data_IF_259016812569
#
_entry.id   IF_259016812569
#
_cell.length_a   1.000
_cell.length_b   1.000
_cell.length_c   1.000
_cell.angle_alpha   90.00
_cell.angle_beta   90.00
_cell.angle_gamma   90.00
#
_symmetry.space_group_name_H-M   'P 1'
#
loop_
_entity.id
_entity.type
_entity.pdbx_description
1 polymer ?
#
# COMPACT_ATOMS: atom_id res chain seq x y z
N UNK A 1 -46.50 -19.19 -32.22
CA UNK A 1 -46.61 -19.96 -30.99
C UNK A 1 -45.81 -18.89 -30.29
N UNK A 2 -45.60 -17.64 -29.47
CA UNK A 2 -44.79 -16.47 -29.07
C UNK A 2 -44.35 -17.42 -27.17
N UNK A 3 -43.29 -17.76 -27.06
CA UNK A 3 -42.28 -18.42 -26.21
C UNK A 3 -42.78 -17.61 -25.14
N UNK A 4 -43.13 -18.56 -23.91
CA UNK A 4 -43.56 -17.71 -22.39
C UNK A 4 -42.12 -17.41 -21.87
N UNK A 5 -42.05 -15.42 -21.40
CA UNK A 5 -41.09 -15.42 -20.58
C UNK A 5 -41.39 -16.21 -19.32
N UNK A 6 -40.25 -16.67 -18.74
CA UNK A 6 -40.02 -16.91 -17.46
C UNK A 6 -39.99 -15.98 -16.07
N UNK A 7 -40.78 -15.45 -15.51
CA UNK A 7 -40.57 -14.92 -14.16
C UNK A 7 -39.96 -15.07 -13.24
N UNK A 8 -38.76 -13.95 -13.01
CA UNK A 8 -37.83 -14.74 -11.85
C UNK A 8 -39.02 -14.81 -10.34
N UNK A 9 -39.04 -15.94 -10.11
CA UNK A 9 -39.19 -16.44 -8.48
C UNK A 9 -38.68 -15.77 -7.52
N UNK A 10 -39.43 -14.66 -6.60
CA UNK A 10 -39.16 -14.21 -5.45
C UNK A 10 -39.16 -15.43 -4.40
N UNK A 11 -37.71 -15.45 -4.54
CA UNK A 11 -37.68 -16.47 -3.14
C UNK A 11 -37.67 -15.54 -1.68
N UNK A 12 -38.38 -16.67 -0.90
CA UNK A 12 -38.40 -15.69 0.82
C UNK A 12 -37.02 -15.17 1.06
N UNK A 13 -36.89 -14.40 2.16
CA UNK A 13 -35.99 -13.76 2.61
C UNK A 13 -35.04 -14.71 3.64
N UNK A 14 -36.11 -15.03 4.59
CA UNK A 14 -35.74 -16.63 5.13
C UNK A 14 -34.68 -17.39 4.96
N UNK A 15 -34.54 -17.57 3.47
CA UNK A 15 -33.70 -17.99 3.13
C UNK A 15 -32.28 -17.81 3.28
N UNK A 16 -31.89 -16.89 3.76
CA UNK A 16 -30.65 -16.23 4.38
C UNK A 16 -29.86 -16.01 5.32
N UNK A 17 -30.72 -16.27 6.09
CA UNK A 17 -30.41 -16.06 7.41
C UNK A 17 -29.25 -17.49 8.40
N UNK A 18 -29.47 -18.41 7.75
CA UNK A 18 -28.39 -19.54 7.36
C UNK A 18 -26.96 -19.42 6.94
N UNK A 19 -26.37 -18.61 6.64
CA UNK A 19 -24.85 -18.36 6.53
C UNK A 19 -23.95 -17.89 7.97
N UNK A 20 -23.72 -19.42 8.69
CA UNK A 20 -23.01 -19.04 10.17
C UNK A 20 -21.70 -18.96 9.38
N UNK A 21 -20.72 -18.57 9.43
CA UNK A 21 -19.71 -18.93 8.60
C UNK A 21 -18.48 -17.57 8.44
N UNK A 22 -19.02 -16.34 7.99
CA UNK A 22 -18.14 -15.26 7.90
C UNK A 22 -18.68 -14.30 8.90
N UNK A 23 -17.81 -13.42 9.29
CA UNK A 23 -18.07 -12.37 9.81
C UNK A 23 -18.50 -11.56 9.07
N UNK A 24 -19.71 -11.06 9.51
CA UNK A 24 -20.53 -9.56 8.33
C UNK A 24 -19.04 -8.74 8.06
N UNK A 25 -19.20 -8.29 6.97
CA UNK A 25 -18.21 -8.01 5.99
C UNK A 25 -18.52 -6.41 6.08
N UNK A 26 -19.58 -6.00 6.34
CA UNK A 26 -19.79 -4.52 7.60
C UNK A 26 -19.35 -4.57 8.57
N UNK A 27 -18.97 -5.52 9.60
CA UNK A 27 -18.40 -5.69 10.80
C UNK A 27 -17.19 -5.55 10.20
N UNK A 28 -16.22 -6.56 9.83
CA UNK A 28 -15.19 -6.40 9.25
C UNK A 28 -14.61 -5.21 8.55
N UNK A 29 -15.16 -4.12 7.97
CA UNK A 29 -14.70 -2.97 7.66
C UNK A 29 -14.61 -1.69 8.58
N UNK A 30 -15.98 -2.06 9.46
CA UNK A 30 -15.91 -0.91 10.46
C UNK A 30 -15.23 -1.14 11.58
N UNK A 31 -14.63 -2.51 11.60
CA UNK A 31 -13.39 -2.75 12.44
C UNK A 31 -11.78 -2.37 11.97
N UNK A 32 -11.80 -2.54 10.75
CA UNK A 32 -10.95 -1.80 9.78
C UNK A 32 -10.33 -0.19 10.24
N UNK A 33 -11.26 0.53 10.12
CA UNK A 33 -11.85 1.88 10.03
C UNK A 33 -11.68 2.51 11.54
N UNK A 34 -11.76 1.71 12.30
CA UNK A 34 -11.90 1.87 14.04
C UNK A 34 -10.71 1.83 14.39
N UNK A 35 -9.89 0.25 13.91
CA UNK A 35 -8.47 0.12 14.45
C UNK A 35 -7.43 1.35 13.83
N UNK A 36 -8.09 1.39 12.75
CA UNK A 36 -6.89 2.64 11.52
C UNK A 36 -6.64 4.03 12.53
N UNK A 37 -8.53 4.00 13.10
CA UNK A 37 -8.13 5.55 13.25
C UNK A 37 -7.95 5.52 14.50
N UNK A 38 -8.08 4.57 15.64
CA UNK A 38 -7.56 4.63 16.87
C UNK A 38 -6.12 4.64 16.88
N UNK A 39 -5.60 3.79 15.93
CA UNK A 39 -4.05 3.56 15.81
C UNK A 39 -3.43 5.35 15.35
N UNK A 40 -3.85 5.82 14.47
CA UNK A 40 -3.37 6.77 14.17
C UNK A 40 -3.75 8.35 14.99
N UNK A 41 -4.48 8.15 16.30
CA UNK A 41 -4.61 9.15 16.63
C UNK A 41 -4.20 8.94 18.27
N UNK A 42 -3.74 7.63 18.27
CA UNK A 42 -2.99 7.39 19.34
C UNK A 42 -1.72 7.86 19.18
N UNK A 43 -1.31 7.32 18.14
CA UNK A 43 0.38 8.16 18.06
C UNK A 43 0.54 9.37 17.76
N UNK A 44 -0.94 10.11 17.02
CA UNK A 44 -0.53 11.24 16.91
C UNK A 44 -0.51 12.21 18.21
N UNK A 45 -1.36 11.34 19.37
CA UNK A 45 -0.99 11.89 20.97
C UNK A 45 -0.02 11.67 21.79
N UNK A 46 1.00 10.64 21.20
CA UNK A 46 2.25 10.70 21.85
C UNK A 46 3.42 11.94 21.23
N UNK A 47 3.23 12.59 22.26
CA UNK A 47 4.36 13.82 21.98
C UNK A 47 5.74 12.97 21.94
N UNK A 48 6.09 12.13 22.91
CA UNK A 48 7.43 11.44 22.71
C UNK A 48 7.83 10.91 21.07
N UNK A 49 6.73 10.53 20.79
CA UNK A 49 6.97 9.70 19.38
C UNK A 49 7.31 8.29 19.50
N UNK A 50 7.72 7.48 20.72
CA UNK A 50 7.97 5.96 21.25
C UNK A 50 6.70 5.15 20.69
N UNK A 51 6.30 5.56 20.37
CA UNK A 51 4.79 4.65 19.21
C UNK A 51 5.22 4.41 17.86
N UNK A 52 5.18 5.80 17.36
CA UNK A 52 6.13 5.70 16.16
C UNK A 52 7.09 4.90 15.88
N UNK A 53 8.00 4.88 16.46
CA UNK A 53 9.44 4.29 16.87
C UNK A 53 9.24 2.69 16.59
N UNK A 54 8.29 2.33 18.17
CA UNK A 54 7.68 1.32 18.57
C UNK A 54 6.95 0.33 17.36
N UNK A 55 5.73 1.24 16.46
CA UNK A 55 5.61 0.76 15.57
C UNK A 55 6.57 -0.01 14.23
N UNK A 56 7.11 1.76 13.79
CA UNK A 56 8.19 1.19 12.51
C UNK A 56 8.97 -0.34 12.88
N UNK A 57 9.73 -0.28 14.15
CA UNK A 57 10.43 -1.44 14.65
C UNK A 57 9.45 -2.45 14.71
N UNK A 58 8.44 -2.75 14.83
CA UNK A 58 7.66 -4.15 15.27
C UNK A 58 7.35 -4.25 13.52
N UNK A 59 7.16 -3.58 12.72
CA UNK A 59 6.43 -3.92 11.53
C UNK A 59 8.16 -4.84 11.02
N UNK A 60 9.16 -4.29 11.34
CA UNK A 60 10.17 -5.22 10.94
C UNK A 60 10.23 -6.07 11.22
N UNK A 61 10.18 -6.69 12.63
CA UNK A 61 10.64 -7.90 13.64
C UNK A 61 9.47 -9.01 13.69
N UNK A 62 8.15 -8.21 14.12
CA UNK A 62 6.95 -9.18 14.29
C UNK A 62 6.06 -9.31 13.56
N UNK A 63 5.79 -7.98 12.61
CA UNK A 63 4.52 -8.49 11.73
C UNK A 63 3.59 -7.49 12.61
N UNK A 64 3.11 -6.72 11.93
CA UNK A 64 1.54 -6.27 12.58
C UNK A 64 -0.20 -6.83 12.49
N UNK A 65 0.46 -8.32 11.88
CA UNK A 65 -0.11 -9.16 11.32
C UNK A 65 -1.39 -9.53 11.57
N UNK A 66 -2.23 -9.70 12.82
CA UNK A 66 -3.88 -9.27 12.94
C UNK A 66 -4.05 -8.20 12.40
N UNK A 67 -3.90 -7.32 12.78
CA UNK A 67 -4.27 -5.71 12.42
C UNK A 67 -4.26 -5.35 10.86
N UNK A 68 -3.01 -6.18 10.23
CA UNK A 68 -2.75 -6.17 9.12
C UNK A 68 -3.37 -6.77 8.13
N UNK A 69 -3.77 -8.24 8.55
CA UNK A 69 -4.91 -8.65 8.11
C UNK A 69 -6.23 -8.39 7.90
N UNK A 70 -6.72 -7.76 9.37
CA UNK A 70 -7.93 -7.23 8.77
C UNK A 70 -7.91 -5.67 7.62
N UNK A 71 -6.84 -4.94 7.54
CA UNK A 71 -6.64 -3.79 6.72
C UNK A 71 -6.51 -4.54 5.60
N UNK A 72 -6.04 -5.40 5.46
CA UNK A 72 -5.64 -5.78 3.84
C UNK A 72 -7.64 -6.00 3.16
N UNK A 73 -8.27 -6.39 3.71
CA UNK A 73 -9.55 -6.75 3.25
C UNK A 73 -9.89 -5.10 2.67
N UNK A 74 -9.62 -4.11 3.60
CA UNK A 74 -9.96 -2.90 3.20
C UNK A 74 -10.32 -2.71 1.96
N UNK A 75 -10.94 -1.73 1.41
CA UNK A 75 -11.14 -0.62 0.19
C UNK A 75 -9.60 0.01 -0.06
N UNK A 76 -8.89 0.19 -1.28
CA UNK A 76 -7.58 0.67 -1.72
C UNK A 76 -7.96 2.12 -1.58
N UNK A 77 -8.73 2.80 -1.35
CA UNK A 77 -9.07 4.68 -0.98
C UNK A 77 -9.66 4.92 -0.17
N UNK A 78 -8.86 4.44 1.05
CA UNK A 78 -10.00 3.88 2.26
C UNK A 78 -7.78 4.78 3.17
N UNK A 79 -9.17 4.99 4.65
CA UNK A 79 -7.81 5.04 5.55
C UNK A 79 -6.87 3.81 5.96
N UNK A 80 -7.56 2.79 6.04
CA UNK A 80 -7.26 1.33 6.22
C UNK A 80 -6.53 0.78 5.21
N UNK A 81 -6.87 0.85 4.24
CA UNK A 81 -6.62 0.50 2.44
C UNK A 81 -5.43 0.98 2.47
N UNK A 82 -5.13 2.54 2.72
CA UNK A 82 -3.73 3.56 2.81
C UNK A 82 -2.57 3.02 3.76
N UNK A 83 -3.09 2.91 4.84
CA UNK A 83 -2.05 2.53 6.04
C UNK A 83 -1.35 0.59 5.59
N UNK A 84 -2.15 0.41 5.10
CA UNK A 84 -2.06 -1.44 4.53
C UNK A 84 -1.04 -1.37 3.26
N UNK A 85 -1.12 -0.46 2.35
CA UNK A 85 -0.49 -0.06 1.60
C UNK A 85 0.91 0.17 2.09
N UNK A 86 1.24 1.13 2.76
CA UNK A 86 2.53 1.80 3.64
C UNK A 86 3.16 0.33 4.11
N UNK A 87 1.97 -0.17 4.67
CA UNK A 87 2.98 -1.38 5.50
C UNK A 87 3.47 -2.35 4.53
N UNK A 88 2.96 -2.88 3.72
CA UNK A 88 3.27 -3.67 2.81
C UNK A 88 4.80 -2.82 2.22
N UNK A 89 4.50 -2.12 1.45
CA UNK A 89 5.39 -1.14 1.25
C UNK A 89 6.89 -1.30 1.95
N UNK A 90 6.64 -0.68 2.94
CA UNK A 90 7.86 -0.91 4.50
C UNK A 90 8.48 -2.49 4.08
N UNK A 91 7.47 -2.95 4.54
CA UNK A 91 7.98 -4.97 4.64
C UNK A 91 8.59 -5.59 3.49
N UNK A 92 7.99 -4.94 2.31
CA UNK A 92 8.77 -5.23 0.62
C UNK A 92 10.11 -4.82 0.53
N UNK A 93 10.33 -3.60 1.34
CA UNK A 93 11.77 -3.02 1.02
C UNK A 93 12.73 -3.11 2.33
N UNK A 94 12.40 -3.81 2.96
CA UNK A 94 13.20 -4.33 4.55
C UNK A 94 13.54 -5.77 3.85
N UNK A 95 12.34 -6.40 3.17
CA UNK A 95 12.60 -7.91 2.68
C UNK A 95 14.15 -8.31 1.96
N UNK A 96 13.96 -7.28 0.70
CA UNK A 96 14.75 -7.29 -0.33
C UNK A 96 15.73 -5.65 -0.62
N UNK A 97 16.22 -5.17 0.24
CA UNK A 97 16.74 -3.71 -0.16
C UNK A 97 17.65 -3.64 -1.50
N UNK A 98 18.39 -4.87 -1.38
CA UNK A 98 18.77 -4.92 -2.83
C UNK A 98 18.98 -4.79 -3.56
N UNK A 99 17.42 -5.43 -4.21
CA UNK A 99 16.66 -5.13 -5.36
C UNK A 99 16.09 -4.14 -5.48
N UNK A 100 15.69 -3.49 -3.95
CA UNK A 100 14.74 -2.15 -4.05
C UNK A 100 16.07 -1.36 -4.33
N UNK A 101 17.03 -0.78 -3.96
CA UNK A 101 18.08 -0.27 -4.45
C UNK A 101 18.41 -0.38 -5.89
N UNK A 102 18.65 -1.35 -6.27
CA UNK A 102 18.46 -1.59 -7.73
C UNK A 102 17.74 -0.98 -8.94
N UNK A 103 16.04 -1.49 -8.40
CA UNK A 103 14.98 -0.92 -9.24
C UNK A 103 14.94 0.44 -9.04
N UNK A 104 15.60 1.41 -8.17
CA UNK A 104 15.17 2.44 -7.75
C UNK A 104 15.96 3.76 -9.06
N UNK A 105 17.62 3.02 -8.65
CA UNK A 105 18.19 3.99 -9.08
C UNK A 105 18.26 3.76 -10.44
N UNK A 106 17.93 2.40 -11.30
CA UNK A 106 17.18 2.34 -12.48
C UNK A 106 16.17 3.13 -13.18
N UNK A 107 14.72 3.16 -11.97
CA UNK A 107 13.72 3.70 -11.88
C UNK A 107 13.88 5.55 -12.40
N UNK A 108 14.91 6.12 -11.26
CA UNK A 108 15.11 7.70 -11.45
C UNK A 108 15.85 8.17 -12.83
N UNK A 109 15.98 7.35 -13.38
CA UNK A 109 16.89 7.33 -14.57
C UNK A 109 16.08 7.23 -16.30
N UNK A 110 15.26 6.07 -16.11
CA UNK A 110 14.31 6.38 -17.05
C UNK A 110 13.31 6.96 -16.00
N UNK A 111 12.86 7.08 -15.57
CA UNK A 111 11.16 7.91 -15.22
C UNK A 111 11.55 9.55 -15.69
N UNK A 112 11.29 10.08 -16.13
CA UNK A 112 11.34 11.31 -16.46
C UNK A 112 10.50 12.65 -15.78
N UNK A 113 10.17 12.44 -14.61
CA UNK A 113 9.51 12.91 -13.77
C UNK A 113 9.78 13.69 -12.50
N UNK A 114 9.39 14.35 -11.45
CA UNK A 114 9.89 15.26 -10.40
C UNK A 114 9.50 13.84 -9.47
N UNK A 115 9.26 13.01 -9.56
CA UNK A 115 9.36 11.49 -8.26
C UNK A 115 10.35 11.00 -7.63
N UNK A 116 11.33 10.96 -8.82
CA UNK A 116 12.69 11.18 -7.53
C UNK A 116 12.67 12.04 -6.70
N UNK A 117 12.83 13.16 -7.00
CA UNK A 117 12.81 14.17 -6.06
C UNK A 117 11.92 14.14 -5.35
N UNK A 118 10.26 13.92 -5.11
CA UNK A 118 9.27 14.00 -4.47
C UNK A 118 9.01 12.43 -3.50
N UNK A 119 9.38 11.38 -3.54
CA UNK A 119 10.14 10.40 -2.77
C UNK A 119 11.12 11.05 -1.97
N UNK A 120 12.60 11.39 -2.27
CA UNK A 120 13.03 11.98 -1.43
C UNK A 120 14.28 10.85 -0.73
N UNK A 121 14.77 10.23 -2.02
CA UNK A 121 16.04 9.36 -1.91
C UNK A 121 17.34 10.01 -2.22
N UNK A 122 18.48 9.83 -1.69
CA UNK A 122 19.45 10.38 -1.90
C UNK A 122 19.60 9.80 -3.32
N UNK A 123 20.96 10.28 -4.29
CA UNK A 123 21.42 10.08 -5.34
C UNK A 123 22.65 9.77 -5.74
N UNK A 124 23.32 8.50 -5.56
CA UNK A 124 22.88 7.28 -5.42
C UNK A 124 22.27 7.06 -4.55
N UNK A 125 21.44 5.81 -4.47
CA UNK A 125 20.66 5.82 -3.17
C UNK A 125 21.32 3.98 -2.48
N UNK A 126 21.69 4.10 -1.76
CA UNK A 126 22.08 2.64 -0.80
C UNK A 126 20.97 1.93 -0.73
N UNK A 127 21.10 0.58 -0.16
CA UNK A 127 19.90 -0.17 0.06
C UNK A 127 19.56 0.12 1.33
N UNK A 128 20.60 0.30 2.67
CA UNK A 128 20.19 1.40 3.33
C UNK A 128 19.52 1.97 3.85
N UNK A 129 20.08 3.06 2.81
CA UNK A 129 18.89 4.22 2.34
C UNK A 129 17.68 4.46 2.05
N UNK A 130 17.65 3.12 1.57
CA UNK A 130 16.60 2.94 1.16
C UNK A 130 15.43 2.48 2.10
N UNK A 131 15.86 1.67 2.86
CA UNK A 131 15.28 1.38 3.97
C UNK A 131 14.73 2.74 5.42
N UNK A 132 16.46 3.22 5.29
CA UNK A 132 15.40 4.11 5.81
C UNK A 132 14.94 5.62 5.15
N UNK A 133 14.76 5.55 4.03
CA UNK A 133 13.63 6.29 3.32
C UNK A 133 12.12 5.99 3.66
N UNK A 134 12.22 4.64 3.37
CA UNK A 134 10.43 4.00 3.65
C UNK A 134 10.43 4.16 5.17
N UNK A 135 11.01 4.18 6.03
CA UNK A 135 10.60 4.13 7.62
C UNK A 135 10.32 5.14 7.70
N UNK A 136 11.04 6.41 7.17
CA UNK A 136 11.23 8.44 7.73
C UNK A 136 9.52 8.53 6.84
N UNK A 137 8.87 7.57 5.67
CA UNK A 137 8.38 8.14 4.70
C UNK A 137 7.12 7.63 6.04
N UNK A 138 6.85 6.65 6.43
CA UNK A 138 5.89 5.70 7.39
C UNK A 138 6.08 6.44 8.35
N UNK A 139 7.06 6.35 9.33
CA UNK A 139 7.10 7.27 10.34
C UNK A 139 6.15 9.36 10.04
N UNK A 140 6.43 9.76 9.09
CA UNK A 140 5.67 10.89 8.47
C UNK A 140 4.18 10.76 8.40
N UNK A 141 3.71 9.46 8.21
CA UNK A 141 2.36 9.10 7.81
C UNK A 141 1.89 9.04 9.39
N UNK A 142 2.35 9.08 10.53
CA UNK A 142 2.27 8.63 11.84
C UNK A 142 2.60 10.49 12.64
N UNK A 143 3.12 10.32 12.10
CA UNK A 143 3.84 11.89 13.03
C UNK A 143 3.53 13.31 12.24
N UNK A 144 3.94 13.15 10.92
CA UNK A 144 3.87 14.58 10.26
C UNK A 144 2.33 15.01 9.26
N UNK A 145 2.35 15.28 8.04
CA UNK A 145 1.58 15.59 7.25
C UNK A 145 0.86 14.11 6.60
N UNK A 146 -0.10 13.48 6.64
CA UNK A 146 -0.36 11.98 6.43
C UNK A 146 -0.51 12.48 4.45
N UNK A 147 -1.05 13.32 4.28
CA UNK A 147 -1.30 13.39 2.61
C UNK A 147 0.10 13.33 1.97
N UNK A 148 1.52 14.00 2.25
CA UNK A 148 2.60 14.09 2.51
C UNK A 148 3.23 12.97 2.33
N UNK A 149 2.97 12.22 3.24
CA UNK A 149 4.09 10.40 3.61
C UNK A 149 3.21 9.97 2.15
N UNK A 150 1.48 9.99 1.99
CA UNK A 150 1.45 9.14 0.68
C UNK A 150 1.67 9.89 -0.25
N UNK A 151 1.91 10.89 -1.07
CA UNK A 151 2.25 11.66 -2.07
C UNK A 151 3.80 10.81 -2.35
N UNK A 152 4.47 11.01 -1.04
CA UNK A 152 6.10 10.62 -0.88
C UNK A 152 5.84 8.90 -1.13
N UNK A 153 5.36 8.19 -0.90
CA UNK A 153 5.13 6.95 -1.11
C UNK A 153 4.54 6.80 -2.45
N UNK A 154 3.66 7.06 -2.92
CA UNK A 154 3.31 7.27 -4.27
C UNK A 154 4.12 7.49 -5.72
N UNK A 155 5.12 8.64 -5.04
CA UNK A 155 6.20 9.05 -5.72
C UNK A 155 6.77 7.65 -5.83
N UNK A 156 7.62 7.24 -5.09
CA UNK A 156 8.23 6.12 -4.33
C UNK A 156 7.81 5.03 -5.33
N UNK A 157 6.80 4.87 -5.34
CA UNK A 157 6.03 3.51 -6.03
C UNK A 157 6.10 3.70 -7.71
N UNK A 158 6.35 4.90 -8.37
CA UNK A 158 6.07 4.70 -9.44
C UNK A 158 7.90 4.80 -10.08
N UNK A 159 8.58 4.93 -8.99
CA UNK A 159 10.32 5.32 -9.26
C UNK A 159 10.62 4.15 -9.70
N UNK A 160 9.89 2.70 -8.71
CA UNK A 160 10.28 1.45 -8.35
C UNK A 160 9.26 0.77 -9.35
N UNK A 161 8.04 1.05 -9.76
CA UNK A 161 7.75 1.04 -10.93
C UNK A 161 8.10 0.98 -12.23
N UNK A 162 8.82 2.12 -13.18
CA UNK A 162 9.53 2.09 -13.76
C UNK A 162 11.17 1.46 -14.11
N UNK A 163 11.55 1.30 -12.73
CA UNK A 163 12.73 0.50 -12.64
C UNK A 163 12.77 -1.40 -13.01
N UNK A 164 11.38 -1.28 -12.08
CA UNK A 164 11.04 -2.66 -12.58
C UNK A 164 10.57 -2.84 -13.92
N UNK A 165 9.66 -2.57 -14.63
CA UNK A 165 9.54 -2.13 -15.79
C UNK A 165 11.06 -2.20 -16.82
N UNK A 166 11.66 -1.51 -16.48
CA UNK A 166 12.92 -1.40 -17.38
C UNK A 166 13.76 -2.40 -17.51
N UNK A 167 13.71 -3.09 -16.25
CA UNK A 167 14.94 -3.97 -15.64
C UNK A 167 14.36 -5.37 -16.01
N UNK A 168 12.76 -5.37 -16.06
CA UNK A 168 12.36 -6.84 -16.69
C UNK A 168 12.49 -6.94 -18.67
N UNK A 169 11.92 -5.93 -19.42
CA UNK A 169 12.66 -6.00 -20.94
C UNK A 169 13.96 -6.23 -20.89
N UNK A 170 15.48 -5.91 -20.38
CA UNK A 170 16.66 -6.57 -20.54
C UNK A 170 16.31 -7.89 -20.20
N UNK A 171 15.86 -8.38 -19.14
CA UNK A 171 16.25 -10.00 -19.13
C UNK A 171 15.42 -10.65 -19.86
N UNK A 172 13.67 -9.90 -20.78
CA UNK A 172 12.94 -10.65 -21.24
C UNK A 172 13.49 -11.83 -22.33
N UNK A 173 14.96 -11.58 -23.09
CA UNK A 173 15.22 -12.12 -24.04
C UNK A 173 16.05 -14.07 -23.21
N UNK A 174 16.19 -13.52 -22.08
CA UNK A 174 17.60 -14.43 -21.34
C UNK A 174 17.29 -15.21 -20.07
N UNK A 175 16.31 -14.63 -19.33
CA UNK A 175 15.67 -14.90 -17.97
C UNK A 175 14.12 -14.33 -17.85
N UNK A 176 12.96 -15.26 -19.27
CA UNK A 176 11.52 -14.76 -19.06
C UNK A 176 11.16 -14.48 -17.64
N UNK A 177 11.18 -15.51 -17.14
CA UNK A 177 10.35 -15.96 -15.67
C UNK A 177 10.75 -14.77 -15.15
N UNK A 178 11.95 -14.23 -14.95
CA UNK A 178 12.34 -13.56 -14.08
C UNK A 178 11.70 -11.98 -14.45
N UNK A 179 11.82 -11.95 -15.98
CA UNK A 179 10.99 -10.70 -16.51
C UNK A 179 9.59 -10.35 -16.11
N UNK A 180 8.99 -11.62 -16.32
CA UNK A 180 7.41 -12.16 -15.99
C UNK A 180 7.61 -11.51 -14.00
N UNK A 181 8.07 -12.06 -13.30
CA UNK A 181 8.09 -11.34 -11.91
C UNK A 181 8.36 -10.05 -11.81
N UNK A 182 9.18 -9.40 -12.56
CA UNK A 182 9.25 -7.99 -12.47
C UNK A 182 8.11 -7.14 -13.30
N UNK A 183 7.36 -7.53 -14.32
CA UNK A 183 6.65 -7.15 -14.93
C UNK A 183 5.09 -6.78 -13.22
N UNK A 184 5.45 -7.96 -12.79
CA UNK A 184 4.04 -8.51 -12.18
C UNK A 184 4.24 -7.32 -10.76
N UNK A 185 5.57 -7.11 -10.73
CA UNK A 185 5.79 -6.68 -9.53
C UNK A 185 5.40 -5.07 -9.83
N UNK A 186 5.55 -5.06 -10.93
CA UNK A 186 5.93 -2.71 -11.77
C UNK A 186 3.97 -2.96 -11.34
N UNK A 187 3.24 -4.19 -12.02
CA UNK A 187 1.77 -3.97 -12.08
C UNK A 187 1.69 -3.42 -10.31
N UNK A 188 1.87 -4.55 -9.68
CA UNK A 188 1.30 -3.59 -8.38
C UNK A 188 2.25 -2.41 -7.61
N UNK A 189 2.98 -2.08 -7.99
CA UNK A 189 3.56 -0.86 -7.81
C UNK A 189 2.98 -0.06 -7.70
N UNK A 190 2.55 0.56 -9.33
CA UNK A 190 2.07 1.28 -10.16
C UNK A 190 0.29 1.46 -9.74
N UNK A 191 -0.22 0.44 -9.54
CA UNK A 191 -1.33 0.70 -8.40
C UNK A 191 -1.32 1.10 -7.51
N UNK A 192 -0.50 0.78 -6.20
CA UNK A 192 -0.06 0.97 -5.00
C UNK A 192 -0.19 3.06 -5.32
N UNK A 193 0.98 2.90 -5.93
CA UNK A 193 1.15 4.93 -6.36
C UNK A 193 -0.17 5.53 -6.65
N UNK A 194 -0.89 4.77 -7.75
CA UNK A 194 -2.21 5.16 -7.66
C UNK A 194 -3.19 5.46 -6.68
N UNK A 195 -3.84 4.35 -5.88
CA UNK A 195 -4.19 4.40 -4.94
C UNK A 195 -4.00 5.84 -3.62
N UNK A 196 -2.49 5.38 -3.82
CA UNK A 196 -2.12 6.12 -2.61
C UNK A 196 -2.09 7.69 -2.89
N UNK A 197 -1.90 8.24 -4.27
CA UNK A 197 -2.05 9.26 -4.73
C UNK A 197 -3.68 9.43 -4.21
N UNK A 198 -4.55 8.98 -4.99
CA UNK A 198 -5.89 9.01 -4.65
C UNK A 198 -6.04 9.31 -2.83
N UNK A 199 -5.51 8.30 -2.21
CA UNK A 199 -5.64 8.56 -0.46
C UNK A 199 -5.32 9.74 0.11
N UNK A 200 -3.94 10.68 -0.70
CA UNK A 200 -3.86 11.68 -0.54
C UNK A 200 -4.49 12.81 -0.59
N UNK A 201 -5.48 13.04 -1.92
CA UNK A 201 -6.01 13.93 -2.23
C UNK A 201 -7.54 13.57 -1.13
N UNK A 202 -8.02 12.46 -1.08
CA UNK A 202 -9.08 12.28 -0.27
C UNK A 202 -8.88 12.91 1.39
N UNK A 203 -7.37 12.62 1.84
CA UNK A 203 -7.50 12.83 3.16
C UNK A 203 -7.30 14.21 3.03
N UNK A 204 -6.64 15.13 1.91
CA UNK A 204 -6.62 16.89 2.35
C UNK A 204 -8.27 17.50 2.11
N UNK A 205 -9.35 16.29 1.91
CA UNK A 205 -10.39 17.30 1.53
C UNK A 205 -11.21 16.19 2.80
N UNK A 206 -10.73 16.00 3.76
CA UNK A 206 -11.60 15.31 4.84
C UNK A 206 -12.84 14.08 4.49
N UNK A 207 -12.28 13.26 3.39
CA UNK A 207 -12.98 12.15 2.58
C UNK A 207 -12.58 10.48 2.25
N UNK A 208 -11.24 10.69 3.19
CA UNK A 208 -10.41 9.54 3.80
C UNK A 208 -11.47 8.78 4.87
N UNK A 209 -12.21 8.06 4.78
CA UNK A 209 -12.56 7.14 5.84
C UNK A 209 -11.75 6.12 6.17
#
# INVERSE_FOLDING_TARGET
MPEQYHRPVRRPTSAFDNIVGSHDPAEETRIAHATASALLARVRADESGASAERLVAFTSEHGIDEIAELWSKAPSRTLPGALWRLYVLQLAIHGDPHTAALLYDRGRVELRSADAVIAGAPVPASPDELVALIDTILRGAFRGDFAVALDRAAAFCRVQASGATHTADDYELTEPARASELTTRALRLSSYGQDLAAAAVLWRTDALS
#
